data_IF_731960621139
#
_entry.id   IF_731960621139
#
_cell.length_a   1.000
_cell.length_b   1.000
_cell.length_c   1.000
_cell.angle_alpha   90.00
_cell.angle_beta   90.00
_cell.angle_gamma   90.00
#
_symmetry.space_group_name_H-M   'P 1'
#
loop_
_entity.id
_entity.type
_entity.pdbx_description
1 polymer ?
#
# COMPACT_ATOMS: atom_id res chain seq x y z
N UNK A 1 30.46 26.96 -35.91
CA UNK A 1 29.00 25.76 -35.89
C UNK A 1 28.32 26.49 -34.86
N UNK A 2 27.18 26.27 -34.88
CA UNK A 2 26.32 26.53 -33.46
C UNK A 2 26.68 25.36 -32.61
N UNK A 3 26.66 25.38 -31.43
CA UNK A 3 26.82 24.57 -30.49
C UNK A 3 25.89 23.75 -30.05
N UNK A 4 25.59 22.51 -30.61
CA UNK A 4 24.21 21.94 -30.36
C UNK A 4 24.24 21.88 -28.50
N UNK A 5 23.18 22.94 -28.69
CA UNK A 5 22.23 22.72 -27.27
C UNK A 5 22.03 21.16 -27.09
N UNK A 6 22.68 20.90 -25.64
CA UNK A 6 22.39 20.03 -25.16
C UNK A 6 20.75 20.31 -24.29
N UNK A 7 19.70 19.71 -24.70
CA UNK A 7 18.47 19.81 -24.07
C UNK A 7 19.00 18.95 -22.47
N UNK A 8 18.79 19.50 -21.48
CA UNK A 8 18.49 18.34 -20.60
C UNK A 8 17.40 17.68 -20.47
N UNK A 9 17.69 16.40 -19.98
CA UNK A 9 16.80 15.33 -20.27
C UNK A 9 15.50 15.52 -19.16
N UNK A 10 14.41 15.83 -19.70
CA UNK A 10 12.88 15.63 -19.14
C UNK A 10 13.17 15.24 -17.58
N UNK A 11 12.78 15.77 -16.55
CA UNK A 11 12.11 15.28 -15.32
C UNK A 11 10.85 14.42 -15.48
N UNK A 12 11.09 13.24 -14.64
CA UNK A 12 10.00 12.19 -14.62
C UNK A 12 8.24 12.87 -14.47
N UNK A 13 8.22 14.03 -14.06
CA UNK A 13 6.67 14.75 -13.75
C UNK A 13 6.59 14.79 -15.78
N UNK A 14 7.79 15.71 -15.82
CA UNK A 14 7.51 16.61 -17.83
C UNK A 14 7.08 15.12 -18.66
N UNK A 15 7.86 13.97 -18.56
CA UNK A 15 7.55 12.72 -18.95
C UNK A 15 6.11 12.56 -18.51
N UNK A 16 5.75 12.10 -17.54
CA UNK A 16 4.56 11.65 -17.24
C UNK A 16 3.44 12.29 -17.40
N UNK A 17 3.52 14.13 -17.49
CA UNK A 17 2.90 14.92 -17.92
C UNK A 17 2.64 15.04 -19.46
N UNK A 18 3.94 14.92 -20.23
CA UNK A 18 3.28 15.17 -21.94
C UNK A 18 3.15 13.65 -22.04
N UNK A 19 2.85 12.47 -21.57
CA UNK A 19 2.41 11.16 -21.60
C UNK A 19 0.59 10.87 -22.30
N UNK A 20 0.48 10.62 -23.56
CA UNK A 20 -0.76 10.30 -23.89
C UNK A 20 -1.79 9.14 -23.71
N UNK A 21 -1.82 9.11 -22.06
CA UNK A 21 -2.58 8.39 -21.45
C UNK A 21 -3.98 7.87 -22.08
N UNK A 22 -4.16 6.45 -22.07
CA UNK A 22 -5.54 5.72 -22.60
C UNK A 22 -6.62 5.97 -21.55
N UNK A 23 -8.02 6.20 -21.60
CA UNK A 23 -9.07 5.64 -21.00
C UNK A 23 -8.54 4.26 -20.19
N UNK A 24 -8.91 4.08 -18.74
CA UNK A 24 -9.03 3.06 -17.77
C UNK A 24 -9.50 1.97 -18.01
N UNK A 25 -10.79 2.32 -18.61
CA UNK A 25 -11.82 1.39 -19.00
C UNK A 25 -11.45 0.31 -19.91
N UNK A 26 -10.95 1.66 -21.28
CA UNK A 26 -10.15 0.48 -22.29
C UNK A 26 -9.64 -0.17 -22.38
N UNK A 27 -8.29 0.04 -21.60
CA UNK A 27 -7.05 -0.41 -21.25
C UNK A 27 -7.50 -2.25 -20.26
N UNK A 28 -8.76 -1.81 -18.98
CA UNK A 28 -9.19 -2.76 -19.03
C UNK A 28 -9.86 -3.82 -19.46
N UNK A 29 -10.79 -3.22 -20.28
CA UNK A 29 -11.71 -4.47 -21.22
C UNK A 29 -10.52 -4.79 -21.93
N UNK A 30 -9.87 -3.99 -22.66
CA UNK A 30 -8.72 -4.74 -24.01
C UNK A 30 -8.08 -5.57 -23.84
N UNK A 31 -7.18 -5.19 -22.77
CA UNK A 31 -5.86 -6.30 -21.80
C UNK A 31 -6.42 -7.44 -21.08
N UNK A 32 -7.36 -6.90 -20.21
CA UNK A 32 -7.70 -7.66 -19.01
C UNK A 32 -9.16 -8.54 -19.14
N UNK A 33 -9.75 -8.16 -19.89
CA UNK A 33 -11.11 -8.59 -20.39
C UNK A 33 -12.49 -8.54 -19.46
N UNK A 34 -11.88 -7.19 -18.57
CA UNK A 34 -12.96 -6.42 -17.25
C UNK A 34 -13.34 -5.47 -18.09
N UNK A 35 -15.30 -5.94 -17.76
CA UNK A 35 -16.07 -5.46 -18.64
C UNK A 35 -16.46 -3.97 -17.31
N UNK A 36 -16.96 -2.91 -18.20
CA UNK A 36 -17.04 -1.63 -17.15
C UNK A 36 -17.89 -1.60 -16.23
N UNK A 37 -18.84 -2.62 -15.57
CA UNK A 37 -19.74 -2.98 -14.54
C UNK A 37 -18.88 -3.52 -13.53
N UNK A 38 -17.99 -4.18 -13.77
CA UNK A 38 -16.85 -4.48 -12.42
C UNK A 38 -15.97 -3.32 -12.57
N UNK A 39 -16.00 -2.35 -12.72
CA UNK A 39 -14.86 -0.99 -12.48
C UNK A 39 -15.86 0.35 -12.08
N UNK A 40 -15.08 1.02 -11.17
CA UNK A 40 -15.56 2.38 -10.32
C UNK A 40 -14.62 3.12 -10.60
N UNK A 41 -14.87 4.09 -11.71
CA UNK A 41 -14.01 5.40 -11.90
C UNK A 41 -13.49 6.44 -11.19
N UNK A 42 -12.50 6.18 -11.05
CA UNK A 42 -11.61 8.16 -10.48
C UNK A 42 -11.09 8.67 -11.25
N UNK A 43 -12.19 9.37 -12.15
CA UNK A 43 -11.53 10.49 -13.61
C UNK A 43 -11.43 9.25 -14.62
N UNK A 44 -10.74 9.63 -15.78
CA UNK A 44 -10.49 8.90 -16.51
C UNK A 44 -9.05 7.54 -17.07
N UNK A 45 -8.31 7.91 -16.00
CA UNK A 45 -6.98 7.05 -16.03
C UNK A 45 -6.82 6.37 -15.08
N UNK A 46 -7.78 6.02 -13.57
CA UNK A 46 -7.70 5.24 -12.17
C UNK A 46 -9.32 4.43 -12.36
N UNK A 47 -9.20 3.54 -11.85
CA UNK A 47 -10.35 2.85 -11.52
C UNK A 47 -10.23 1.57 -10.45
N UNK A 48 -11.62 1.87 -9.30
CA UNK A 48 -11.08 0.22 -8.61
C UNK A 48 -11.88 -0.93 -9.56
N UNK A 49 -11.65 -2.07 -9.15
CA UNK A 49 -12.16 -3.05 -9.73
C UNK A 49 -12.89 -3.68 -8.41
N UNK A 50 -14.52 -3.92 -8.51
CA UNK A 50 -15.05 -4.61 -7.74
C UNK A 50 -14.86 -5.83 -6.95
N UNK A 51 -15.28 -6.12 -5.68
CA UNK A 51 -14.94 -6.99 -5.05
C UNK A 51 -15.82 -8.26 -5.49
N UNK A 52 -16.80 -7.97 -5.73
CA UNK A 52 -17.52 -8.86 -6.82
C UNK A 52 -17.02 -9.76 -7.69
N UNK A 53 -16.38 -8.90 -8.82
CA UNK A 53 -15.31 -9.25 -10.18
C UNK A 53 -14.02 -10.08 -9.36
N UNK A 54 -13.68 -9.67 -7.98
CA UNK A 54 -12.05 -10.05 -7.82
C UNK A 54 -12.76 -11.48 -7.60
N UNK A 55 -13.72 -11.92 -6.49
CA UNK A 55 -14.41 -12.74 -5.66
C UNK A 55 -14.55 -13.99 -7.30
N UNK A 56 -15.51 -13.55 -8.16
CA UNK A 56 -15.94 -14.36 -9.80
C UNK A 56 -14.51 -15.32 -9.85
N UNK A 57 -13.32 -14.58 -9.90
CA UNK A 57 -11.46 -14.99 -10.56
C UNK A 57 -11.23 -16.13 -9.44
N UNK A 58 -12.02 -16.74 -8.52
CA UNK A 58 -11.49 -17.23 -7.27
C UNK A 58 -11.14 -18.81 -7.80
N UNK A 59 -11.76 -19.47 -9.10
CA UNK A 59 -11.66 -20.21 -9.37
C UNK A 59 -10.63 -20.67 -10.34
N UNK A 60 -9.78 -19.43 -11.82
CA UNK A 60 -9.37 -19.05 -12.56
C UNK A 60 -8.12 -19.54 -12.14
N UNK A 61 -7.15 -20.02 -13.34
CA UNK A 61 -5.54 -20.08 -13.25
C UNK A 61 -5.03 -19.39 -12.88
N UNK A 62 -3.65 -19.57 -12.10
CA UNK A 62 -2.86 -18.29 -11.97
C UNK A 62 -1.83 -18.08 -12.99
N UNK A 63 -1.23 -17.02 -13.20
CA UNK A 63 -0.23 -16.81 -13.72
C UNK A 63 0.88 -16.99 -13.55
N UNK A 64 2.14 -16.73 -13.60
CA UNK A 64 3.54 -16.49 -13.19
C UNK A 64 4.13 -15.67 -12.27
N UNK A 65 4.41 -15.49 -11.03
CA UNK A 65 4.77 -14.73 -10.10
C UNK A 65 6.22 -14.67 -10.46
N UNK A 66 6.29 -12.97 -10.58
CA UNK A 66 7.51 -12.49 -10.49
C UNK A 66 8.44 -11.72 -9.57
N UNK A 67 8.98 -12.01 -8.91
CA UNK A 67 9.37 -11.24 -7.69
C UNK A 67 10.93 -10.23 -8.08
N UNK A 68 10.77 -9.06 -7.76
CA UNK A 68 11.80 -7.83 -8.09
C UNK A 68 12.31 -7.20 -6.72
N UNK A 69 13.84 -7.80 -6.61
CA UNK A 69 14.45 -7.29 -5.15
C UNK A 69 15.97 -6.85 -5.61
N UNK A 70 16.27 -6.31 -5.01
CA UNK A 70 17.37 -5.90 -4.75
C UNK A 70 18.28 -6.56 -3.57
N UNK A 71 19.77 -6.83 -4.19
CA UNK A 71 20.32 -7.22 -2.87
C UNK A 71 20.99 -6.46 -1.73
N UNK A 72 20.97 -4.97 -1.88
CA UNK A 72 20.93 -4.38 -0.79
C UNK A 72 20.57 -2.74 -0.98
N UNK A 73 19.88 -2.41 0.16
CA UNK A 73 19.38 -0.61 0.21
C UNK A 73 20.39 0.15 0.04
N UNK A 74 20.24 1.12 -0.75
CA UNK A 74 21.28 2.10 -0.79
C UNK A 74 20.55 3.57 -0.92
N UNK A 75 21.35 4.89 -0.32
CA UNK A 75 20.19 6.21 -0.04
C UNK A 75 19.92 6.71 -1.35
N UNK A 76 19.86 6.52 -2.82
CA UNK A 76 19.54 6.64 -4.13
C UNK A 76 18.64 5.79 -4.43
N UNK A 77 18.29 4.59 -4.08
CA UNK A 77 17.87 3.51 -4.53
C UNK A 77 18.37 2.76 -5.34
N UNK A 78 17.84 1.40 -5.77
CA UNK A 78 18.62 0.41 -6.44
C UNK A 78 17.90 0.33 -7.76
N UNK A 79 16.70 1.27 -7.89
CA UNK A 79 16.00 1.31 -9.31
C UNK A 79 14.94 -0.03 -9.77
N UNK A 80 14.61 -0.93 -8.29
CA UNK A 80 13.52 -2.04 -8.35
C UNK A 80 12.61 -1.65 -8.71
N UNK A 81 11.60 -0.62 -8.49
CA UNK A 81 10.71 -0.25 -9.05
C UNK A 81 10.90 0.18 -10.68
N UNK A 82 11.76 0.70 -11.40
CA UNK A 82 12.18 1.19 -12.50
C UNK A 82 12.17 -0.04 -13.16
N UNK A 83 12.93 -1.36 -12.60
CA UNK A 83 12.87 -2.25 -12.99
C UNK A 83 11.96 -3.43 -13.15
N UNK A 84 11.09 -2.97 -12.27
CA UNK A 84 9.78 -3.93 -12.19
C UNK A 84 8.73 -3.94 -13.70
N UNK A 85 8.72 -2.12 -13.14
CA UNK A 85 7.55 -1.62 -14.93
C UNK A 85 8.05 -1.67 -16.45
N UNK A 86 9.92 -1.35 -15.90
CA UNK A 86 10.44 -1.88 -17.56
C UNK A 86 10.36 -3.33 -17.88
N UNK A 87 10.73 -4.24 -16.93
CA UNK A 87 10.64 -5.82 -16.92
C UNK A 87 8.67 -5.87 -17.57
N UNK A 88 7.78 -5.61 -17.03
CA UNK A 88 6.49 -6.00 -17.58
C UNK A 88 5.88 -5.27 -18.64
N UNK A 89 6.70 -3.90 -19.25
CA UNK A 89 6.36 -3.69 -20.44
C UNK A 89 7.14 -4.07 -21.40
N UNK A 90 8.11 -4.77 -21.35
CA UNK A 90 9.01 -5.70 -22.05
C UNK A 90 8.43 -6.92 -22.20
N UNK A 91 7.76 -7.31 -21.86
CA UNK A 91 6.95 -8.76 -21.51
C UNK A 91 5.65 -8.48 -22.70
N UNK A 92 5.24 -7.28 -22.43
CA UNK A 92 3.80 -6.96 -23.27
C UNK A 92 4.98 -6.50 -24.32
N UNK A 93 5.55 -6.11 -24.64
CA UNK A 93 6.29 -6.07 -25.76
C UNK A 93 6.64 -7.23 -26.84
N UNK A 94 7.17 -7.83 -26.30
CA UNK A 94 7.53 -9.32 -26.83
C UNK A 94 5.99 -10.36 -27.33
N UNK A 95 4.78 -9.61 -26.88
CA UNK A 95 3.43 -10.20 -26.94
C UNK A 95 3.19 -11.32 -25.84
N UNK A 96 3.65 -10.92 -24.55
CA UNK A 96 3.06 -11.52 -23.25
C UNK A 96 2.27 -11.02 -22.60
N UNK A 97 1.02 -11.60 -22.04
CA UNK A 97 -0.11 -10.92 -20.97
C UNK A 97 0.63 -10.55 -20.21
N UNK A 98 1.49 -9.98 -19.57
CA UNK A 98 1.75 -9.29 -18.23
C UNK A 98 0.97 -8.00 -17.10
N UNK A 99 1.46 -8.24 -16.47
CA UNK A 99 0.30 -7.10 -15.15
C UNK A 99 1.39 -6.90 -14.33
N UNK A 100 1.54 -5.24 -13.86
CA UNK A 100 2.10 -5.21 -12.67
C UNK A 100 1.28 -4.64 -11.36
N UNK A 101 2.11 -5.32 -10.13
CA UNK A 101 1.63 -5.06 -9.03
C UNK A 101 2.60 -4.29 -8.00
N UNK A 102 2.33 -2.73 -7.60
CA UNK A 102 2.84 -1.93 -6.60
C UNK A 102 2.71 -1.10 -5.82
N UNK A 103 3.40 -1.10 -4.42
CA UNK A 103 2.73 -0.59 -3.50
C UNK A 103 2.35 0.78 -3.60
N UNK A 104 1.66 1.13 -2.82
CA UNK A 104 0.79 2.85 -3.27
C UNK A 104 1.95 3.90 -2.37
N UNK A 105 2.74 4.99 -2.96
CA UNK A 105 3.26 5.41 -1.90
C UNK A 105 2.81 6.47 -0.75
N UNK A 106 3.35 6.53 -0.11
CA UNK A 106 2.78 7.45 1.04
C UNK A 106 3.19 8.92 1.22
N UNK A 107 2.63 9.70 1.43
CA UNK A 107 3.13 11.20 1.08
C UNK A 107 4.44 12.07 1.87
N UNK A 108 4.68 11.08 3.55
CA UNK A 108 5.78 11.55 3.81
C UNK A 108 7.06 11.42 2.69
N UNK A 109 6.94 10.42 2.14
CA UNK A 109 8.44 10.05 1.34
C UNK A 109 8.10 10.65 -0.18
N UNK A 110 7.45 10.96 -0.38
CA UNK A 110 6.80 11.59 -1.72
C UNK A 110 7.44 13.43 -1.40
N UNK A 111 7.30 13.80 -0.21
CA UNK A 111 7.56 15.11 0.17
C UNK A 111 9.23 14.72 0.46
N UNK A 112 9.53 13.87 0.83
CA UNK A 112 10.76 13.86 1.73
C UNK A 112 12.09 13.72 0.59
N UNK A 113 12.99 13.23 0.96
CA UNK A 113 14.50 13.02 0.23
C UNK A 113 14.02 12.03 -1.12
N UNK A 114 13.03 10.70 -0.67
CA UNK A 114 13.10 9.94 -1.87
C UNK A 114 12.32 10.16 -3.14
N UNK A 115 11.19 11.21 -2.54
CA UNK A 115 9.94 11.63 -3.70
C UNK A 115 9.14 10.62 -4.12
N UNK A 116 8.44 10.93 -5.05
CA UNK A 116 7.57 9.69 -5.21
C UNK A 116 8.11 8.07 -5.63
N UNK A 117 6.85 7.44 -5.66
CA UNK A 117 7.40 5.72 -5.84
C UNK A 117 6.81 5.15 -7.45
N UNK A 118 6.05 6.16 -8.37
CA UNK A 118 5.62 5.45 -9.83
C UNK A 118 6.42 5.04 -10.77
N UNK A 119 7.83 4.55 -9.91
CA UNK A 119 9.04 4.46 -11.39
C UNK A 119 9.56 5.76 -11.83
N UNK A 120 10.63 5.67 -12.58
CA UNK A 120 11.36 6.56 -13.04
C UNK A 120 11.54 6.74 -14.82
N UNK A 121 12.16 7.77 -15.07
CA UNK A 121 12.11 8.23 -16.87
C UNK A 121 11.17 7.77 -17.46
N UNK A 122 11.03 6.66 -18.56
CA UNK A 122 10.34 5.89 -19.59
C UNK A 122 9.56 4.87 -18.58
N UNK A 123 9.95 4.55 -17.65
CA UNK A 123 9.82 3.17 -16.77
C UNK A 123 8.91 3.69 -15.59
N UNK A 124 7.43 4.54 -15.74
CA UNK A 124 6.69 4.74 -15.08
C UNK A 124 5.24 4.17 -15.50
N UNK A 125 4.49 4.09 -13.91
CA UNK A 125 3.14 4.17 -13.83
C UNK A 125 2.36 5.52 -13.91
N UNK A 126 1.31 5.72 -14.34
CA UNK A 126 0.86 7.26 -14.45
C UNK A 126 -0.90 6.86 -14.26
N UNK A 127 -1.59 7.65 -14.05
CA UNK A 127 -0.97 9.45 -13.54
C UNK A 127 0.29 9.68 -12.12
N UNK A 128 0.83 9.64 -12.49
CA UNK A 128 1.71 9.87 -11.71
C UNK A 128 1.97 11.04 -10.18
N UNK A 129 0.79 12.15 -10.62
CA UNK A 129 0.71 13.07 -9.69
C UNK A 129 -0.72 12.55 -8.80
N UNK A 130 -1.41 12.04 -8.91
CA UNK A 130 -2.25 11.82 -8.43
C UNK A 130 -1.81 10.27 -7.80
N UNK A 131 -1.36 9.10 -8.35
CA UNK A 131 -0.59 8.47 -7.45
C UNK A 131 -0.02 8.46 -5.96
N UNK A 132 0.75 9.58 -6.45
CA UNK A 132 1.77 10.72 -5.25
C UNK A 132 1.06 11.13 -4.46
N UNK A 133 -0.48 11.29 -4.70
CA UNK A 133 -0.85 12.48 -3.16
C UNK A 133 -1.76 11.75 -3.13
N UNK A 134 -3.26 11.60 -3.41
CA UNK A 134 -4.13 11.65 -2.50
C UNK A 134 -4.73 10.04 -3.15
N UNK A 135 -4.52 9.66 -4.35
CA UNK A 135 -4.90 8.73 -5.23
C UNK A 135 -6.53 8.35 -5.18
N UNK A 136 -6.60 7.28 -4.74
CA UNK A 136 -8.05 7.03 -4.40
C UNK A 136 -8.42 7.16 -3.26
N UNK A 137 -8.02 7.63 -2.41
CA UNK A 137 -8.30 8.18 -1.12
C UNK A 137 -8.16 6.61 0.30
N UNK A 138 -7.08 5.70 -0.13
CA UNK A 138 -7.30 4.46 0.74
C UNK A 138 -6.27 5.41 1.49
N UNK A 139 -5.10 5.28 1.84
CA UNK A 139 -4.16 6.03 2.80
C UNK A 139 -5.52 7.25 3.63
N UNK A 140 -6.25 7.47 3.55
CA UNK A 140 -7.14 8.49 4.08
C UNK A 140 -7.97 7.32 4.80
N UNK A 141 -8.64 6.81 4.09
CA UNK A 141 -9.47 5.68 4.75
C UNK A 141 -8.95 5.04 5.53
N UNK A 142 -7.28 4.35 5.48
CA UNK A 142 -6.62 4.12 6.68
C UNK A 142 -6.30 4.68 7.74
N UNK A 143 -5.71 5.89 7.74
CA UNK A 143 -5.59 6.69 8.53
C UNK A 143 -7.28 6.93 9.45
N UNK A 144 -7.93 7.10 8.78
CA UNK A 144 -9.40 7.57 9.52
C UNK A 144 -10.24 6.20 10.41
N UNK A 145 -9.45 4.43 9.88
CA UNK A 145 -9.88 3.70 10.48
C UNK A 145 -9.12 3.64 11.95
N UNK A 146 -7.74 4.14 11.76
CA UNK A 146 -6.81 3.64 12.70
C UNK A 146 -7.04 4.79 13.60
N UNK A 147 -7.56 5.96 13.45
CA UNK A 147 -7.57 7.13 14.58
C UNK A 147 -9.00 6.83 15.37
N UNK A 148 -9.74 6.62 14.71
CA UNK A 148 -11.27 6.12 14.62
C UNK A 148 -11.56 5.09 15.79
N UNK A 149 -10.38 4.41 16.13
CA UNK A 149 -9.76 3.01 17.34
C UNK A 149 -9.23 4.07 18.31
N UNK A 150 -8.24 4.76 18.12
CA UNK A 150 -7.56 5.93 18.94
C UNK A 150 -8.82 6.32 19.79
N UNK A 151 -9.81 7.11 19.36
CA UNK A 151 -10.79 7.57 19.84
C UNK A 151 -11.48 7.54 20.27
N UNK A 152 -11.90 5.70 19.84
CA UNK A 152 -12.91 4.94 20.86
C UNK A 152 -12.36 4.50 22.30
N UNK A 153 -10.34 4.52 22.43
CA UNK A 153 -10.06 3.76 23.65
C UNK A 153 -10.29 5.04 24.74
N UNK A 154 -10.34 6.14 23.54
CA UNK A 154 -9.83 7.50 24.76
C UNK A 154 -11.82 7.61 25.25
N UNK A 155 -12.17 7.58 24.74
CA UNK A 155 -14.21 7.69 24.47
C UNK A 155 -14.20 6.42 26.11
N UNK A 156 -13.62 5.13 25.72
CA UNK A 156 -13.89 4.34 26.64
C UNK A 156 -13.47 4.80 28.18
N UNK A 157 -12.76 5.08 27.79
CA UNK A 157 -11.75 5.17 29.05
C UNK A 157 -12.65 6.74 30.16
N UNK A 158 -12.95 7.65 28.91
CA UNK A 158 -13.94 8.95 29.82
C UNK A 158 -15.19 8.38 30.44
N UNK A 159 -15.75 7.18 29.29
CA UNK A 159 -17.33 7.07 30.27
C UNK A 159 -17.34 5.71 30.89
N UNK A 160 -16.29 5.98 31.55
CA UNK A 160 -16.45 4.89 32.90
C UNK A 160 -15.90 3.68 32.92
N UNK A 161 -14.23 3.41 31.77
CA UNK A 161 -13.64 2.36 31.24
C UNK A 161 -14.56 0.94 32.04
N UNK A 162 -15.16 0.52 31.50
CA UNK A 162 -15.66 -0.92 31.89
C UNK A 162 -15.14 -2.12 31.69
N UNK A 163 -13.76 -1.37 30.78
CA UNK A 163 -12.86 -3.03 30.29
C UNK A 163 -11.68 -2.79 31.27
N UNK A 164 -11.71 -1.75 32.01
CA UNK A 164 -10.54 -1.48 33.38
C UNK A 164 -9.55 -1.55 32.66
N UNK A 165 -9.45 -0.54 31.34
CA UNK A 165 -8.10 -0.31 30.84
C UNK A 165 -6.70 1.08 31.74
N UNK A 166 -5.62 0.21 31.86
CA UNK A 166 -4.71 1.31 32.09
C UNK A 166 -4.35 2.10 31.16
N UNK A 167 -4.70 3.51 31.68
CA UNK A 167 -4.57 5.07 30.93
C UNK A 167 -2.82 4.80 30.89
N UNK A 168 -1.97 4.05 31.27
CA UNK A 168 -0.46 4.15 31.22
C UNK A 168 0.18 3.22 30.38
N UNK A 169 -0.89 2.04 30.02
CA UNK A 169 -0.47 0.94 29.49
C UNK A 169 -1.51 0.63 27.67
N UNK A 170 -1.92 2.17 27.32
CA UNK A 170 -2.81 1.66 26.24
C UNK A 170 -1.49 1.92 24.93
N UNK A 171 -1.47 0.78 24.10
CA UNK A 171 -0.19 0.41 22.95
C UNK A 171 -0.53 1.33 22.03
N UNK A 172 -1.88 1.33 21.70
CA UNK A 172 -2.64 2.10 20.28
C UNK A 172 -1.84 3.89 20.52
N UNK A 173 -1.07 4.16 19.48
CA UNK A 173 -1.12 5.37 18.82
C UNK A 173 -2.03 6.23 17.59
N UNK A 174 -1.89 7.31 17.38
CA UNK A 174 -2.51 7.80 16.35
C UNK A 174 -1.81 7.67 15.25
N UNK A 175 -1.96 8.09 14.07
CA UNK A 175 -1.35 8.19 12.57
C UNK A 175 -1.91 9.44 11.92
N UNK A 176 -0.73 9.67 11.46
CA UNK A 176 -0.96 10.83 9.54
C UNK A 176 0.38 10.46 8.79
N UNK A 177 -0.41 10.34 8.03
CA UNK A 177 0.38 10.37 6.54
C UNK A 177 1.56 11.02 5.72
N UNK A 178 2.56 11.22 7.34
CA UNK A 178 3.80 12.35 7.21
C UNK A 178 4.55 12.00 8.08
N UNK A 179 5.78 12.74 7.41
CA UNK A 179 6.88 12.67 8.56
C UNK A 179 6.72 13.69 9.35
N UNK A 180 6.00 13.94 10.74
CA UNK A 180 6.37 14.85 11.62
C UNK A 180 6.90 14.34 12.88
N UNK A 181 8.08 14.82 13.10
CA UNK A 181 8.75 14.26 14.31
C UNK A 181 7.93 15.12 15.29
N UNK A 182 7.51 15.93 15.55
CA UNK A 182 7.16 16.66 16.48
C UNK A 182 5.91 16.16 17.12
N UNK A 183 5.32 15.64 16.46
CA UNK A 183 3.91 15.01 16.90
C UNK A 183 4.38 12.81 17.44
N UNK A 184 5.43 12.88 17.22
CA UNK A 184 6.15 11.53 17.61
C UNK A 184 5.48 11.33 19.04
N UNK A 185 6.09 11.87 19.87
CA UNK A 185 5.37 11.78 21.53
C UNK A 185 5.24 13.30 21.95
N UNK A 186 3.80 12.85 22.61
CA UNK A 186 2.93 14.14 23.26
C UNK A 186 2.22 13.79 24.50
N UNK A 187 1.25 14.65 24.67
CA UNK A 187 0.43 14.33 25.71
C UNK A 187 -0.82 14.84 25.73
N UNK A 188 -1.62 13.93 25.05
CA UNK A 188 -3.39 14.31 25.08
C UNK A 188 -4.16 14.34 26.22
N UNK A 189 -5.45 14.92 25.71
CA UNK A 189 -6.43 14.64 26.57
C UNK A 189 -6.31 15.93 27.97
N UNK A 190 -5.45 16.99 27.34
CA UNK A 190 -5.28 17.98 28.20
C UNK A 190 -6.30 19.13 27.75
N UNK A 191 -6.78 20.25 29.14
CA UNK A 191 -7.86 21.01 28.89
C UNK A 191 -9.01 20.98 29.90
N UNK A 192 -8.77 19.89 30.79
CA UNK A 192 -9.55 20.02 32.26
C UNK A 192 -10.03 18.74 31.90
N UNK A 193 -10.77 18.31 33.08
CA UNK A 193 -11.68 17.26 33.01
C UNK A 193 -12.80 16.70 31.98
N UNK A 194 -13.29 18.12 30.94
CA UNK A 194 -14.24 17.93 30.07
C UNK A 194 -13.77 17.02 29.33
N UNK A 195 -12.22 16.78 28.90
CA UNK A 195 -11.29 16.72 27.81
C UNK A 195 -10.88 15.17 28.18
N UNK A 196 -11.23 14.31 29.36
CA UNK A 196 -10.57 12.99 29.35
C UNK A 196 -9.26 13.07 30.25
N UNK A 197 -9.05 11.78 30.49
CA UNK A 197 -7.54 11.69 31.25
C UNK A 197 -5.95 11.70 30.67
N UNK A 198 -5.47 12.82 30.95
CA UNK A 198 -4.16 13.24 30.66
C UNK A 198 -3.33 11.57 30.10
N UNK A 199 -2.89 11.61 29.48
CA UNK A 199 -1.76 10.67 28.52
C UNK A 199 -0.66 10.52 27.73
N UNK A 200 0.35 9.83 27.75
CA UNK A 200 1.39 9.58 27.04
C UNK A 200 0.63 9.05 25.83
N UNK A 201 0.77 9.60 24.47
CA UNK A 201 0.15 9.02 23.17
C UNK A 201 1.62 9.59 21.93
N UNK A 202 1.42 9.77 20.80
CA UNK A 202 1.92 10.02 19.60
C UNK A 202 1.33 10.03 18.33
N UNK A 203 1.60 10.63 17.45
CA UNK A 203 1.75 9.97 15.98
C UNK A 203 2.52 9.27 15.20
N UNK A 204 2.29 7.90 14.74
CA UNK A 204 3.38 7.14 13.75
C UNK A 204 3.04 7.61 12.71
N UNK A 205 3.77 7.18 11.28
CA UNK A 205 2.94 7.03 9.84
C UNK A 205 2.12 6.26 9.44
N UNK A 206 0.96 6.70 8.45
CA UNK A 206 0.08 5.74 8.43
C UNK A 206 0.29 4.41 7.90
N UNK A 207 1.51 4.61 6.81
CA UNK A 207 1.96 3.39 6.34
C UNK A 207 2.85 2.25 7.35
N UNK A 208 3.21 2.78 8.38
CA UNK A 208 3.62 2.18 9.88
C UNK A 208 2.75 1.19 10.88
N UNK A 209 1.25 1.46 10.35
CA UNK A 209 0.40 0.99 11.50
C UNK A 209 0.05 0.05 10.57
N UNK A 210 -0.43 -1.04 11.92
CA UNK A 210 -0.74 -2.41 12.29
C UNK A 210 -2.45 -2.67 11.09
N UNK A 211 -2.54 -1.41 10.94
CA UNK A 211 -4.11 -1.43 10.15
C UNK A 211 -3.48 -1.54 8.48
N UNK A 212 -2.95 -0.77 8.63
CA UNK A 212 -1.75 -0.79 7.10
C UNK A 212 -1.89 -2.08 6.53
N UNK A 213 -0.67 -2.70 7.51
CA UNK A 213 -0.43 -4.04 7.67
C UNK A 213 -1.52 -5.45 7.67
N UNK A 214 -2.59 -5.29 8.67
CA UNK A 214 -3.83 -5.85 8.44
C UNK A 214 -4.46 -5.87 6.85
N UNK A 215 -4.76 -4.46 6.71
CA UNK A 215 -5.47 -4.26 5.29
C UNK A 215 -4.49 -5.09 3.90
N UNK A 216 -2.93 -5.01 3.87
CA UNK A 216 -2.65 -5.57 2.81
C UNK A 216 -2.44 -7.00 2.87
N UNK A 217 -2.81 -8.10 4.45
CA UNK A 217 -2.60 -9.30 4.23
C UNK A 217 -4.07 -9.78 4.20
N UNK A 218 -5.23 -9.21 4.54
CA UNK A 218 -6.33 -9.54 4.30
C UNK A 218 -6.79 -9.82 2.55
N UNK A 219 -7.66 -10.95 2.83
CA UNK A 219 -8.48 -11.36 1.06
C UNK A 219 -9.28 -10.76 1.33
N UNK A 220 -10.56 -10.78 2.18
CA UNK A 220 -11.53 -9.94 1.72
C UNK A 220 -12.54 -8.76 3.09
N UNK A 221 -13.67 -8.84 2.86
CA UNK A 221 -13.67 -7.67 3.84
C UNK A 221 -14.15 -8.29 5.41
N UNK A 222 -14.36 -9.47 5.32
CA UNK A 222 -14.66 -10.28 6.01
C UNK A 222 -13.31 -10.96 6.80
N UNK A 223 -12.76 -11.44 6.48
CA UNK A 223 -11.03 -11.72 6.90
C UNK A 223 -10.44 -10.41 7.18
N UNK A 224 -10.65 -8.84 6.97
CA UNK A 224 -9.59 -7.85 7.30
C UNK A 224 -11.00 -7.47 8.47
N UNK A 225 -12.32 -7.48 9.03
CA UNK A 225 -12.75 -7.07 10.10
C UNK A 225 -12.52 -8.33 11.38
N UNK A 226 -12.56 -9.70 10.88
CA UNK A 226 -12.27 -10.39 11.67
C UNK A 226 -10.92 -9.95 12.25
N UNK A 227 -9.36 -9.72 11.60
CA UNK A 227 -7.90 -9.09 11.86
C UNK A 227 -8.17 -8.06 12.79
N UNK A 228 -8.63 -7.10 12.50
CA UNK A 228 -9.06 -5.87 12.93
C UNK A 228 -9.84 -5.85 14.02
N UNK A 229 -10.37 -6.92 14.12
CA UNK A 229 -10.80 -7.52 16.01
C UNK A 229 -9.98 -7.91 16.90
N UNK A 230 -8.54 -8.66 16.20
CA UNK A 230 -7.49 -8.82 17.39
C UNK A 230 -6.69 -7.90 17.23
N UNK A 231 -6.76 -6.83 16.97
CA UNK A 231 -5.53 -5.75 17.73
C UNK A 231 -5.81 -5.98 18.86
N UNK A 232 -4.77 -6.09 19.59
CA UNK A 232 -4.59 -5.32 20.98
C UNK A 232 -4.50 -4.05 21.26
N UNK A 233 -4.91 -3.27 21.91
CA UNK A 233 -5.20 -1.73 21.85
C UNK A 233 -4.22 -1.33 23.06
N UNK A 234 -4.52 -1.94 24.38
CA UNK A 234 -4.36 -1.23 25.56
C UNK A 234 -4.49 -2.64 26.46
N UNK A 235 -3.74 -2.79 27.81
CA UNK A 235 -3.64 -3.56 29.03
C UNK A 235 -4.47 -3.15 30.40
N UNK A 236 -5.10 -4.37 30.88
CA UNK A 236 -5.61 -3.61 32.05
C UNK A 236 -4.52 -3.43 33.28
N UNK A 237 -4.54 -3.54 34.05
CA UNK A 237 -3.85 -3.64 35.36
C UNK A 237 -2.73 -4.79 35.64
N UNK A 238 -3.60 -5.50 35.69
CA UNK A 238 -3.56 -6.87 36.01
C UNK A 238 -2.61 -7.34 34.62
N UNK A 239 -2.38 -6.39 33.46
CA UNK A 239 -1.47 -7.22 32.36
C UNK A 239 -2.77 -7.68 31.53
N UNK A 240 -3.78 -7.85 31.21
CA UNK A 240 -4.48 -8.11 30.25
C UNK A 240 -5.29 -8.06 29.33
N UNK A 241 -4.67 -8.33 28.13
CA UNK A 241 -4.69 -7.80 27.32
C UNK A 241 -6.15 -7.66 26.36
N UNK A 242 -6.49 -6.12 26.11
CA UNK A 242 -7.74 -5.74 25.61
C UNK A 242 -8.04 -5.43 24.06
N UNK A 243 -8.84 -6.01 23.15
CA UNK A 243 -8.48 -5.61 21.88
C UNK A 243 -9.65 -4.75 20.72
N UNK A 244 -9.23 -4.45 19.90
CA UNK A 244 -10.68 -3.79 19.16
C UNK A 244 -11.72 -4.12 19.08
N UNK A 245 -11.78 -5.73 19.18
CA UNK A 245 -13.38 -6.47 19.50
C UNK A 245 -13.95 -5.85 20.30
N UNK A 246 -13.20 -6.58 21.73
CA UNK A 246 -14.03 -5.77 22.87
C UNK A 246 -14.55 -4.90 23.13
N UNK A 247 -13.99 -2.96 22.37
CA UNK A 247 -14.34 -2.05 22.02
C UNK A 247 -15.63 -2.28 20.70
N UNK A 248 -15.77 -2.85 20.67
CA UNK A 248 -16.67 -3.43 19.04
C UNK A 248 -16.40 -2.52 18.13
N UNK A 249 -15.06 -1.83 17.94
CA UNK A 249 -14.42 -0.79 16.98
C UNK A 249 -14.56 -1.62 15.92
N UNK A 250 -14.13 -3.05 15.63
CA UNK A 250 -13.56 -3.46 14.44
C UNK A 250 -14.61 -3.49 13.11
N UNK A 251 -16.13 -3.11 13.26
CA UNK A 251 -17.40 -3.18 12.27
C UNK A 251 -17.13 -1.87 11.91
N UNK A 252 -16.90 -0.92 12.66
CA UNK A 252 -16.82 0.69 12.14
C UNK A 252 -15.66 0.82 11.08
N UNK A 253 -14.25 0.36 11.33
CA UNK A 253 -13.11 0.31 11.11
C UNK A 253 -13.30 -0.62 9.66
N UNK A 254 -13.84 -1.70 9.22
CA UNK A 254 -14.18 -2.21 8.59
C UNK A 254 -14.79 -1.57 7.06
N UNK A 255 -15.76 -0.88 7.97
CA UNK A 255 -16.65 -0.22 7.34
C UNK A 255 -16.16 1.30 6.56
N UNK A 256 -15.13 1.81 7.05
CA UNK A 256 -14.42 2.60 6.69
C UNK A 256 -13.14 2.84 5.80
N UNK A 257 -13.00 1.00 5.60
CA UNK A 257 -12.11 0.19 4.62
C UNK A 257 -13.13 -0.24 3.68
N UNK A 258 -14.13 -0.02 3.32
CA UNK A 258 -14.84 -1.10 2.64
C UNK A 258 -14.65 -0.60 0.93
N UNK A 259 -14.23 0.67 0.98
CA UNK A 259 -14.00 1.69 -0.69
C UNK A 259 -12.52 0.96 -0.88
N UNK A 260 -11.91 0.91 0.22
CA UNK A 260 -10.69 1.35 -0.01
C UNK A 260 -10.04 -0.30 -0.54
N UNK A 261 -10.60 -1.21 -0.12
CA UNK A 261 -10.02 -3.10 -0.12
C UNK A 261 -9.75 -3.29 -1.66
N UNK A 262 -10.88 -2.64 -2.55
CA UNK A 262 -10.67 -3.21 -3.87
C UNK A 262 -9.50 -2.53 -4.47
N UNK A 263 -8.75 -3.30 -5.48
CA UNK A 263 -7.53 -2.97 -5.62
C UNK A 263 -8.00 -1.67 -7.03
N UNK A 264 -7.25 -0.73 -6.73
CA UNK A 264 -6.87 -0.17 -7.82
C UNK A 264 -6.07 0.06 -8.87
N UNK A 265 -6.61 0.11 -9.95
CA UNK A 265 -6.24 -0.41 -11.51
C UNK A 265 -5.55 1.17 -12.24
N UNK A 266 -4.46 1.04 -13.01
CA UNK A 266 -3.92 1.90 -13.60
C UNK A 266 -3.38 1.33 -14.81
N UNK A 267 -2.33 2.16 -15.19
CA UNK A 267 -1.28 1.97 -16.42
C UNK A 267 -0.27 2.24 -16.01
N UNK A 268 0.74 1.46 -17.29
CA UNK A 268 2.06 2.44 -17.57
C UNK A 268 2.40 3.47 -18.62
N UNK A 269 3.05 3.64 -19.01
CA UNK A 269 3.33 4.64 -20.05
C UNK A 269 3.22 4.00 -21.63
N UNK A 270 3.53 3.38 -21.41
CA UNK A 270 3.62 1.86 -22.54
C UNK A 270 1.83 1.68 -22.59
N UNK A 271 0.98 1.55 -21.54
CA UNK A 271 -0.53 1.25 -21.32
C UNK A 271 -0.13 -0.62 -20.47
N UNK A 272 0.87 -0.61 -20.62
CA UNK A 272 0.58 -2.16 -19.64
C UNK A 272 -0.67 -1.58 -18.38
N UNK A 273 -1.47 -2.57 -17.93
CA UNK A 273 -1.91 -2.71 -16.85
C UNK A 273 -1.66 -2.50 -15.44
N UNK A 274 -1.89 -1.84 -14.58
CA UNK A 274 -1.06 -2.18 -13.11
C UNK A 274 -2.08 -1.82 -11.94
N UNK A 275 -1.73 -2.68 -11.37
CA UNK A 275 -2.38 -2.32 -9.74
C UNK A 275 -1.63 -1.82 -8.99
N UNK A 276 -2.08 -0.67 -8.28
CA UNK A 276 -1.00 0.38 -7.01
C UNK A 276 -2.13 -0.05 -6.03
N UNK A 277 -1.69 -0.87 -4.48
CA UNK A 277 -2.34 -0.98 -4.04
C UNK A 277 -1.66 -1.19 -2.48
N UNK A 278 -2.39 -0.53 -1.35
CA UNK A 278 -1.78 -0.53 -0.14
C UNK A 278 0.22 -0.49 0.08
N UNK A 279 0.50 0.17 1.05
CA UNK A 279 1.67 0.76 0.86
C UNK A 279 2.30 0.58 2.26
N UNK A 280 2.54 -0.80 3.06
CA UNK A 280 3.42 -0.86 4.09
C UNK A 280 4.70 -0.80 4.42
N UNK A 281 5.34 -0.24 4.94
CA UNK A 281 7.01 -0.08 5.05
C UNK A 281 7.62 -1.31 5.11
N UNK A 282 8.67 -1.76 4.42
CA UNK A 282 9.46 -2.85 4.69
C UNK A 282 10.15 -2.99 6.18
N UNK A 283 10.38 -2.10 6.73
CA UNK A 283 11.14 -1.86 7.92
C UNK A 283 10.01 -2.09 9.20
N UNK A 284 8.69 -1.81 8.97
CA UNK A 284 7.81 -2.23 9.84
C UNK A 284 7.48 -3.15 9.88
N UNK A 285 6.63 -3.37 8.67
CA UNK A 285 5.62 -4.57 8.15
C UNK A 285 6.60 -5.29 7.14
N UNK A 286 5.32 -5.93 6.35
CA UNK A 286 6.20 -6.82 5.05
C UNK A 286 6.52 -6.22 3.78
N UNK A 287 5.87 -4.93 3.69
CA UNK A 287 6.93 -4.04 2.60
C UNK A 287 6.42 -4.25 1.47
N UNK A 288 5.36 -4.90 1.20
CA UNK A 288 5.21 -5.28 -0.56
C UNK A 288 3.63 -4.99 -0.56
N UNK A 289 3.00 -4.94 -1.57
CA UNK A 289 1.47 -4.48 -2.05
C UNK A 289 0.29 -5.57 -1.45
N UNK A 290 -0.98 -5.12 -1.53
CA UNK A 290 -1.63 -6.12 -0.85
C UNK A 290 -1.75 -7.46 -1.74
N UNK A 291 -2.35 -8.31 -0.65
CA UNK A 291 -2.40 -10.00 -1.23
C UNK A 291 -3.69 -9.68 -2.27
N UNK A 292 -4.53 -8.77 -1.97
CA UNK A 292 -5.99 -9.22 -3.30
C UNK A 292 -5.29 -8.26 -4.65
N UNK A 293 -4.77 -7.43 -4.38
CA UNK A 293 -3.74 -6.81 -6.11
C UNK A 293 -3.43 -8.35 -6.75
N UNK A 294 -2.42 -9.01 -5.66
CA UNK A 294 -1.65 -9.60 -6.15
C UNK A 294 -2.18 -11.18 -6.83
N UNK A 295 -3.10 -11.20 -6.46
CA UNK A 295 -3.91 -12.58 -6.47
C UNK A 295 -5.00 -12.35 -7.56
N UNK A 296 -5.65 -11.08 -7.66
CA UNK A 296 -6.40 -10.75 -8.64
C UNK A 296 -5.59 -10.77 -10.07
N UNK A 297 -4.41 -10.15 -10.08
CA UNK A 297 -3.68 -10.11 -10.90
C UNK A 297 -3.34 -11.52 -11.41
N UNK A 298 -2.64 -12.13 -10.62
CA UNK A 298 -2.44 -13.69 -11.51
C UNK A 298 -3.10 -14.41 -11.99
N UNK A 299 -4.76 -13.86 -11.68
CA UNK A 299 -6.01 -14.49 -12.58
C UNK A 299 -6.23 -14.12 -13.66
N UNK A 300 -5.55 -12.45 -13.85
CA UNK A 300 -5.90 -11.74 -15.01
C UNK A 300 -4.41 -11.90 -16.14
N UNK A 301 -3.88 -12.13 -15.82
CA UNK A 301 -2.58 -12.09 -16.87
C UNK A 301 -1.89 -13.49 -16.69
N UNK A 302 -1.11 -13.70 -17.86
CA UNK A 302 0.45 -14.94 -18.02
C UNK A 302 1.28 -14.90 -16.79
N UNK A 303 1.55 -13.61 -16.93
CA UNK A 303 3.20 -12.83 -15.67
C UNK A 303 2.37 -11.49 -15.69
N UNK A 304 2.61 -11.76 -13.62
CA UNK A 304 2.89 -10.95 -13.07
C UNK A 304 3.99 -10.51 -11.89
N UNK A 305 4.19 -9.11 -12.22
CA UNK A 305 5.73 -8.73 -12.09
C UNK A 305 5.45 -7.50 -10.89
N UNK A 306 6.07 -7.96 -9.46
CA UNK A 306 5.83 -7.48 -8.60
C UNK A 306 7.08 -7.03 -7.72
N UNK A 307 7.61 -6.33 -6.68
CA UNK A 307 8.20 -6.12 -6.04
C UNK A 307 8.77 -6.05 -4.54
N UNK A 308 9.49 -6.18 -3.40
CA UNK A 308 9.49 -6.27 -2.52
C UNK A 308 10.48 -4.83 -1.70
N UNK A 309 10.13 -4.32 -1.15
CA UNK A 309 10.81 -3.00 -0.50
C UNK A 309 12.39 -3.16 0.25
N UNK A 310 13.45 -2.51 0.03
CA UNK A 310 14.71 -2.45 1.20
C UNK A 310 15.23 -3.59 0.13
N UNK A 311 16.54 -4.05 0.74
CA UNK A 311 17.16 -5.38 0.03
C UNK A 311 16.49 -6.88 0.07
N UNK A 312 17.11 -8.27 -0.18
CA UNK A 312 16.72 -9.22 -0.34
C UNK A 312 16.69 -9.76 0.93
N UNK A 313 17.58 -9.16 1.89
CA UNK A 313 18.08 -9.52 3.65
C UNK A 313 16.78 -9.26 4.11
N UNK A 314 15.62 -8.33 4.06
CA UNK A 314 14.47 -7.87 4.53
C UNK A 314 13.40 -7.63 3.66
N UNK A 315 13.13 -7.14 2.97
CA UNK A 315 12.22 -7.49 1.79
C UNK A 315 11.95 -8.44 1.59
N UNK A 316 12.46 -8.90 0.46
CA UNK A 316 12.23 -10.33 -0.29
C UNK A 316 12.03 -11.47 0.76
N UNK A 317 12.74 -11.32 1.89
CA UNK A 317 12.35 -12.23 2.79
C UNK A 317 11.20 -12.37 3.49
N UNK A 318 10.59 -10.96 4.11
CA UNK A 318 9.18 -10.53 4.55
C UNK A 318 8.11 -10.75 3.07
N UNK A 319 8.43 -11.15 2.61
CA UNK A 319 7.54 -11.22 0.98
C UNK A 319 7.32 -12.72 0.97
N UNK A 320 8.61 -13.61 0.96
CA UNK A 320 8.23 -15.29 1.07
C UNK A 320 7.57 -15.35 2.46
N UNK A 321 8.23 -15.15 3.51
CA UNK A 321 7.69 -15.63 4.71
C UNK A 321 6.67 -15.45 5.07
N UNK A 322 5.97 -13.99 4.91
CA UNK A 322 4.95 -13.55 5.46
C UNK A 322 3.93 -13.49 4.55
N UNK A 323 4.03 -12.77 3.37
CA UNK A 323 3.07 -12.39 2.36
C UNK A 323 2.57 -13.96 1.78
N UNK A 324 3.70 -14.93 1.01
CA UNK A 324 3.46 -16.06 0.14
C UNK A 324 3.18 -17.43 1.10
N UNK A 325 3.34 -16.54 2.20
CA UNK A 325 2.99 -18.20 3.69
C UNK A 325 1.19 -17.70 3.63
N UNK A 326 0.93 -16.48 3.76
CA UNK A 326 -0.36 -16.14 4.61
C UNK A 326 -1.49 -16.00 3.00
N UNK A 327 -0.79 -16.15 1.79
CA UNK A 327 -2.03 -15.67 1.00
C UNK A 327 -1.64 -17.48 -0.44
N UNK A 328 -0.63 -18.34 0.07
CA UNK A 328 -0.56 -19.65 -0.72
C UNK A 328 0.31 -19.39 -2.06
N UNK A 329 0.98 -18.07 -2.15
CA UNK A 329 1.91 -17.86 -3.49
C UNK A 329 3.21 -18.67 -2.85
N UNK A 330 4.03 -18.47 -4.57
CA UNK A 330 5.09 -18.76 -4.69
C UNK A 330 5.62 -18.19 -5.51
N UNK A 331 6.50 -16.92 -6.26
CA UNK A 331 7.25 -16.65 -6.79
C UNK A 331 8.15 -18.03 -7.75
N UNK A 332 7.37 -18.04 -9.36
CA UNK A 332 8.14 -18.83 -10.15
C UNK A 332 9.32 -18.10 -10.60
N UNK A 333 10.22 -16.90 -10.37
CA UNK A 333 11.18 -16.34 -10.59
C UNK A 333 11.59 -15.22 -9.63
N UNK A 334 12.75 -14.87 -9.53
CA UNK A 334 13.13 -14.16 -8.34
C UNK A 334 14.12 -13.36 -9.73
N UNK A 335 14.35 -11.93 -9.69
CA UNK A 335 14.76 -10.88 -10.26
C UNK A 335 15.75 -9.84 -9.41
N UNK A 336 16.84 -10.20 -9.49
CA UNK A 336 18.06 -9.25 -8.40
C UNK A 336 18.74 -8.17 -9.20
N UNK A 337 18.01 -7.54 -8.35
CA UNK A 337 18.49 -5.77 -9.22
C UNK A 337 20.21 -5.77 -8.41
N UNK A 338 21.29 -5.46 -9.23
CA UNK A 338 22.53 -5.57 -8.54
C UNK A 338 23.12 -4.06 -8.72
N UNK A 339 23.05 -2.99 -8.24
CA UNK A 339 24.05 -2.03 -9.16
C UNK A 339 25.21 -1.78 -8.14
N UNK A 340 26.28 -1.04 -8.92
CA UNK A 340 27.54 -1.01 -8.65
C UNK A 340 28.25 -0.18 -7.17
N UNK A 341 27.11 0.64 -7.34
CA UNK A 341 26.72 1.57 -5.83
C UNK A 341 27.08 0.79 -4.54
N UNK A 342 25.51 -0.74 -4.98
CA UNK A 342 25.37 -1.98 -3.50
C UNK A 342 26.39 -2.33 -3.73
N UNK A 343 27.36 -2.94 -4.58
CA UNK A 343 28.60 -3.57 -4.40
C UNK A 343 29.67 -3.05 -4.24
N UNK A 344 29.72 -1.55 -3.79
CA UNK A 344 30.78 -0.57 -3.01
C UNK A 344 30.52 -0.85 -1.61
#
# INVERSE_FOLDING_TARGET
>A
MPASQHQSPKSDIEISQSAKKRPILDIAKEKLGIAPENLEPYGHYKAKVSMDFVKSLHGEKNGKLILVSAISPTPAGEGKTTTTVGLTDALNHIGKKAMLCLREPSLGPSFGMKGGAAGGGYAQVVPMEDINLHFTGDFHAITSAHNLLSALIDNHIYWGNALGIDSRRVAWRRVLDMNDRALREIVCSLGGVANGYPREAGFDITVASEVMAIFCLAKDIDDLKERLGNIIVAYTRDRKPIRARDLKAHGAMAALLKEAIAPNLVQTLEGTPAFIHGGPFANIAHGCNSVVATTTALKLADYVVTEAGFGADLGAEKFLDIKCRKAGLSPDCVVLVATIRALK
#
